data_IF_281912472118
#
_entry.id   IF_281912472118
#
_cell.length_a   1.000
_cell.length_b   1.000
_cell.length_c   1.000
_cell.angle_alpha   90.00
_cell.angle_beta   90.00
_cell.angle_gamma   90.00
#
_symmetry.space_group_name_H-M   'P 1'
#
loop_
_entity.id
_entity.type
_entity.pdbx_description
1 polymer ?
#
# COMPACT_ATOMS: atom_id res chain seq x y z
N UNK A 1 -29.09 -21.26 -19.62
CA UNK A 1 -28.27 -21.28 -19.23
C UNK A 1 -27.61 -20.16 -18.69
N UNK A 2 -27.25 -19.68 -17.26
CA UNK A 2 -26.98 -18.64 -16.29
C UNK A 2 -25.79 -18.17 -16.83
N UNK A 3 -25.73 -16.97 -17.32
CA UNK A 3 -24.06 -16.29 -17.66
C UNK A 3 -23.76 -15.91 -16.08
N UNK A 4 -23.28 -16.80 -15.28
CA UNK A 4 -22.53 -16.39 -14.00
C UNK A 4 -21.93 -15.05 -14.08
N UNK A 5 -22.73 -13.88 -13.89
CA UNK A 5 -22.14 -12.84 -13.51
C UNK A 5 -20.67 -12.82 -12.74
N UNK A 6 -19.24 -12.61 -13.22
CA UNK A 6 -18.03 -12.45 -12.27
C UNK A 6 -18.49 -11.50 -11.59
N UNK A 7 -19.01 -11.30 -10.37
CA UNK A 7 -18.73 -10.02 -9.05
C UNK A 7 -17.52 -10.53 -8.79
N UNK A 8 -16.48 -9.35 -9.54
CA UNK A 8 -15.09 -8.91 -9.18
C UNK A 8 -15.83 -8.27 -7.66
N UNK A 9 -15.82 -9.29 -6.50
CA UNK A 9 -15.48 -8.43 -5.02
C UNK A 9 -14.17 -8.83 -4.76
N UNK A 10 -13.36 -8.23 -5.17
CA UNK A 10 -12.10 -8.30 -4.69
C UNK A 10 -11.35 -6.98 -5.07
N UNK A 11 -10.93 -6.07 -3.58
CA UNK A 11 -10.58 -5.15 -3.90
C UNK A 11 -9.50 -4.82 -5.45
N UNK A 12 -9.34 -3.76 -5.84
CA UNK A 12 -8.66 -3.60 -7.14
C UNK A 12 -7.98 -2.64 -6.70
N UNK A 13 -7.70 -2.90 -5.41
CA UNK A 13 -6.10 -1.91 -4.78
C UNK A 13 -4.94 -3.24 -5.52
N UNK A 14 -3.89 -2.23 -6.33
CA UNK A 14 -2.66 -2.82 -6.66
C UNK A 14 -1.65 -1.79 -5.61
N UNK A 15 -0.56 -1.98 -5.46
CA UNK A 15 0.87 -1.61 -4.74
C UNK A 15 1.89 -1.64 -6.37
N UNK A 16 2.15 -0.21 -6.08
CA UNK A 16 3.38 0.08 -6.91
C UNK A 16 4.41 0.83 -6.69
N UNK A 17 5.68 0.55 -6.88
CA UNK A 17 6.33 1.72 -6.84
C UNK A 17 6.21 3.10 -6.73
N UNK A 18 6.57 3.71 -5.73
CA UNK A 18 6.21 5.22 -5.17
C UNK A 18 4.79 5.55 -5.05
N UNK A 19 4.12 4.62 -4.77
CA UNK A 19 3.32 4.95 -3.66
C UNK A 19 2.85 5.41 -2.79
N UNK A 20 2.34 6.40 -2.36
CA UNK A 20 2.52 7.06 -0.80
C UNK A 20 1.69 6.68 0.43
N UNK A 21 1.86 6.19 1.33
CA UNK A 21 0.79 5.50 2.50
C UNK A 21 1.64 6.24 3.42
N UNK A 22 0.37 6.44 4.49
CA UNK A 22 0.07 6.48 5.59
C UNK A 22 0.62 5.43 6.97
N UNK A 23 1.52 5.43 7.50
CA UNK A 23 1.58 4.25 8.61
C UNK A 23 2.28 5.12 9.48
N UNK A 24 1.52 5.35 11.04
CA UNK A 24 1.87 5.84 12.59
C UNK A 24 1.89 7.16 11.91
N UNK A 25 1.03 8.23 11.22
CA UNK A 25 0.79 9.29 11.40
C UNK A 25 1.87 10.01 10.43
N UNK A 26 3.12 9.19 9.64
CA UNK A 26 3.72 9.05 9.04
C UNK A 26 3.70 8.94 7.63
N UNK A 27 4.27 9.88 6.59
CA UNK A 27 4.30 9.48 5.32
C UNK A 27 5.27 8.50 4.26
N UNK A 28 5.22 7.32 3.85
CA UNK A 28 6.05 6.72 3.77
C UNK A 28 6.01 6.68 2.22
N UNK A 29 6.84 6.26 1.42
CA UNK A 29 6.77 5.75 -0.24
C UNK A 29 7.35 4.62 -0.40
N UNK A 30 6.73 3.55 -1.19
CA UNK A 30 6.96 1.76 -1.60
C UNK A 30 8.32 2.58 -2.62
N UNK A 31 9.45 1.67 -2.13
CA UNK A 31 10.64 2.01 -3.01
C UNK A 31 10.71 0.50 -3.60
N UNK A 32 10.45 -0.68 -3.29
CA UNK A 32 10.68 -1.53 -3.84
C UNK A 32 9.74 -2.62 -3.55
N UNK A 33 9.05 -3.73 -4.33
CA UNK A 33 8.47 -5.01 -4.20
C UNK A 33 9.04 -5.74 -4.57
N UNK A 34 9.41 -6.83 -3.93
CA UNK A 34 10.06 -8.01 -3.77
C UNK A 34 9.20 -9.74 -3.16
N UNK A 35 8.74 -9.79 -4.52
CA UNK A 35 7.30 -10.96 -4.11
C UNK A 35 6.22 -10.63 -3.25
N UNK A 36 6.23 -10.89 -2.20
CA UNK A 36 4.58 -10.98 -1.56
C UNK A 36 5.44 -9.54 0.07
N UNK A 37 6.47 -9.06 0.05
CA UNK A 37 6.65 -7.99 0.60
C UNK A 37 6.89 -6.79 -0.54
N UNK A 38 7.01 -5.49 0.48
CA UNK A 38 7.01 -4.21 -0.01
C UNK A 38 7.82 -3.40 1.15
N UNK A 39 9.18 -2.58 0.46
CA UNK A 39 10.27 -2.14 1.36
C UNK A 39 9.32 -0.44 1.49
N UNK A 40 9.49 -0.32 2.30
CA UNK A 40 8.78 0.95 2.33
C UNK A 40 10.13 2.50 3.30
N UNK A 41 10.42 3.43 2.37
CA UNK A 41 11.35 4.44 2.52
C UNK A 41 10.81 5.85 2.66
N UNK A 42 11.08 6.62 3.65
CA UNK A 42 11.15 7.74 4.08
C UNK A 42 12.37 8.57 4.37
N UNK A 43 12.42 9.84 4.13
CA UNK A 43 13.15 10.66 4.64
C UNK A 43 12.59 11.68 5.95
N UNK A 44 13.35 11.39 7.29
CA UNK A 44 12.72 12.74 7.92
C UNK A 44 13.57 13.77 8.23
N UNK A 45 12.68 14.84 8.51
CA UNK A 45 12.87 16.26 8.92
C UNK A 45 14.41 16.19 9.16
N UNK A 46 15.20 15.59 9.71
CA UNK A 46 16.25 15.81 9.76
C UNK A 46 17.61 15.04 8.83
N UNK A 47 17.02 14.83 7.55
CA UNK A 47 17.71 14.37 6.83
C UNK A 47 18.28 12.84 7.05
N UNK A 48 17.80 12.54 8.37
CA UNK A 48 17.73 10.40 7.83
C UNK A 48 16.70 10.01 7.15
N UNK A 49 17.57 9.38 6.71
CA UNK A 49 16.77 7.83 6.05
C UNK A 49 15.96 6.76 6.62
N UNK A 50 15.00 6.35 6.18
CA UNK A 50 14.14 5.31 7.16
C UNK A 50 13.81 4.01 6.27
N UNK A 51 14.20 2.62 6.49
CA UNK A 51 13.11 1.81 5.87
C UNK A 51 12.78 0.76 6.92
N UNK A 52 11.43 0.49 5.85
CA UNK A 52 10.59 -0.63 6.92
C UNK A 52 10.59 -1.59 5.66
N UNK A 53 10.01 -3.17 6.23
CA UNK A 53 9.47 -3.88 5.38
C UNK A 53 8.04 -4.81 5.84
N UNK A 54 7.11 -4.85 5.08
CA UNK A 54 5.99 -5.13 5.32
C UNK A 54 5.00 -6.07 3.79
N UNK A 55 4.32 -7.14 4.46
CA UNK A 55 3.76 -7.68 3.38
C UNK A 55 2.88 -6.48 2.94
N UNK A 56 2.85 -7.11 1.38
CA UNK A 56 2.04 -6.79 0.61
C UNK A 56 0.91 -6.59 0.89
N UNK A 57 -0.34 -7.62 1.52
CA UNK A 57 -1.16 -7.65 1.78
C UNK A 57 -1.82 -6.69 3.21
N UNK A 58 -0.64 -6.43 3.83
CA UNK A 58 -0.84 -5.41 5.21
C UNK A 58 -0.93 -3.98 4.07
N UNK A 59 -0.14 -3.57 3.14
CA UNK A 59 0.01 -2.12 2.46
C UNK A 59 -1.34 -2.21 1.88
N UNK A 60 -1.77 -3.32 0.99
CA UNK A 60 -2.77 -2.95 0.43
C UNK A 60 -3.97 -2.64 1.42
N UNK A 61 -4.10 -3.50 2.46
CA UNK A 61 -5.56 -2.64 4.03
C UNK A 61 -5.33 -1.67 3.95
N UNK A 62 -3.65 -0.78 4.51
CA UNK A 62 -3.45 0.41 4.60
C UNK A 62 -4.11 1.37 3.58
N UNK A 63 -4.03 1.17 2.40
CA UNK A 63 -4.25 1.69 1.14
C UNK A 63 -5.37 1.71 1.37
N UNK A 64 -6.30 0.32 1.24
CA UNK A 64 -7.97 0.25 1.09
C UNK A 64 -8.45 1.34 2.41
N UNK A 65 -8.33 1.25 3.45
CA UNK A 65 -8.68 2.58 4.72
C UNK A 65 -8.49 4.11 3.92
N UNK A 66 -7.00 4.49 3.47
CA UNK A 66 -6.72 5.76 3.28
C UNK A 66 -7.91 6.16 2.04
N UNK A 67 -8.05 5.41 1.21
CA UNK A 67 -9.01 5.65 0.19
C UNK A 67 -10.48 5.64 0.87
N UNK A 68 -10.73 5.22 1.58
CA UNK A 68 -11.92 5.68 2.34
C UNK A 68 -12.52 6.57 3.67
N UNK A 69 -11.32 7.15 3.83
CA UNK A 69 -11.05 8.32 4.79
C UNK A 69 -11.28 9.19 3.45
N UNK A 70 -10.76 9.59 2.59
CA UNK A 70 -10.91 10.58 1.49
C UNK A 70 -13.02 11.06 0.99
N UNK A 71 -13.55 10.37 1.68
CA UNK A 71 -15.49 10.71 1.35
C UNK A 71 -15.86 11.52 2.54
#
# INVERSE_FOLDING_TARGET
MNNMKKNYSDSDISVQVGDRIILDDQEWKVAEIISDTVVLYRESVSGKSQTIQEPVEVIKSHLQEQKNQDI
#
